data_IF_762893130614
#
_entry.id   IF_762893130614
#
_cell.length_a   1.000
_cell.length_b   1.000
_cell.length_c   1.000
_cell.angle_alpha   90.00
_cell.angle_beta   90.00
_cell.angle_gamma   90.00
#
_symmetry.space_group_name_H-M   'P 1'
#
loop_
_entity.id
_entity.type
_entity.pdbx_description
1 polymer ?
#
# COMPACT_ATOMS: atom_id res chain seq x y z
N UNK A 1 -27.27 -26.18 -1.22
CA UNK A 1 -27.43 -24.58 -1.94
C UNK A 1 -26.17 -23.95 -2.75
N UNK A 2 -26.53 -23.47 -3.58
CA UNK A 2 -26.26 -22.92 -5.26
C UNK A 2 -25.03 -22.11 -4.62
N UNK A 3 -24.40 -22.42 -5.74
CA UNK A 3 -23.26 -21.21 -6.32
C UNK A 3 -23.55 -20.30 -7.01
N UNK A 4 -24.75 -20.05 -7.31
CA UNK A 4 -25.07 -19.01 -8.05
C UNK A 4 -25.48 -17.49 -6.63
N UNK A 5 -25.42 -17.56 -5.57
CA UNK A 5 -25.85 -16.09 -4.79
C UNK A 5 -24.25 -15.50 -4.51
N UNK A 6 -23.59 -16.70 -4.67
CA UNK A 6 -22.12 -16.01 -4.27
C UNK A 6 -21.56 -15.35 -5.65
N UNK A 7 -22.27 -15.06 -6.60
CA UNK A 7 -21.92 -14.50 -7.83
C UNK A 7 -21.96 -12.95 -7.25
N UNK A 8 -23.64 -12.88 -8.16
CA UNK A 8 -24.00 -11.32 -7.24
C UNK A 8 -23.87 -10.15 -6.24
N UNK A 9 -23.58 -11.04 -5.08
CA UNK A 9 -23.03 -10.28 -4.08
C UNK A 9 -21.73 -10.01 -4.17
N UNK A 10 -20.95 -10.72 -4.62
CA UNK A 10 -19.33 -10.52 -5.51
C UNK A 10 -19.11 -9.59 -6.51
N UNK A 11 -20.18 -8.86 -7.12
CA UNK A 11 -20.38 -7.82 -8.19
C UNK A 11 -20.17 -6.63 -7.34
N UNK A 12 -21.29 -6.73 -6.39
CA UNK A 12 -21.58 -5.83 -5.56
C UNK A 12 -20.67 -4.91 -4.49
N UNK A 13 -19.56 -6.20 -4.10
CA UNK A 13 -18.66 -5.88 -3.86
C UNK A 13 -17.61 -5.44 -4.29
N UNK A 14 -17.33 -5.70 -5.22
CA UNK A 14 -16.00 -5.46 -6.18
C UNK A 14 -16.54 -3.96 -6.67
N UNK A 15 -17.92 -3.46 -6.96
CA UNK A 15 -18.18 -1.97 -7.13
C UNK A 15 -17.98 -1.05 -6.05
N UNK A 16 -18.67 -1.86 -4.75
CA UNK A 16 -18.19 -0.76 -3.54
C UNK A 16 -16.74 -0.32 -3.14
N UNK A 17 -15.88 -1.43 -3.48
CA UNK A 17 -14.41 -1.10 -3.05
C UNK A 17 -14.09 -0.38 -4.28
N UNK A 18 -14.18 -0.68 -5.27
CA UNK A 18 -13.39 0.44 -6.49
C UNK A 18 -14.09 1.60 -6.05
N UNK A 19 -15.37 1.69 -5.66
CA UNK A 19 -16.07 3.51 -5.55
C UNK A 19 -15.37 3.77 -4.19
N UNK A 20 -15.01 3.19 -3.06
CA UNK A 20 -14.01 3.32 -2.17
C UNK A 20 -12.86 3.55 -2.22
N UNK A 21 -11.91 2.21 -3.24
CA UNK A 21 -10.70 3.21 -3.43
C UNK A 21 -10.20 4.75 -4.14
N UNK A 22 -11.54 4.65 -5.42
CA UNK A 22 -11.09 5.95 -6.56
C UNK A 22 -11.17 6.91 -5.20
N UNK A 23 -12.17 7.07 -4.11
CA UNK A 23 -12.42 8.66 -3.50
C UNK A 23 -11.22 8.21 -2.79
N UNK A 24 -11.00 7.36 -1.95
CA UNK A 24 -9.49 7.69 -1.15
C UNK A 24 -8.25 8.20 -1.96
N UNK A 25 -8.47 7.24 -3.26
CA UNK A 25 -6.83 7.31 -4.01
C UNK A 25 -6.73 9.02 -4.45
N UNK A 26 -8.08 9.41 -5.03
CA UNK A 26 -8.00 10.65 -5.97
C UNK A 26 -7.82 11.73 -4.81
N UNK A 27 -7.93 11.76 -3.06
CA UNK A 27 -7.62 12.60 -2.66
C UNK A 27 -5.77 13.10 -2.11
N UNK A 28 -5.07 11.62 -2.76
CA UNK A 28 -3.63 11.73 -1.82
C UNK A 28 -2.72 12.95 -2.86
N UNK A 29 -2.86 13.09 -4.19
CA UNK A 29 -2.16 13.41 -5.06
C UNK A 29 -0.89 12.62 -6.14
N UNK A 30 0.38 12.86 -6.29
CA UNK A 30 0.72 12.52 -6.90
C UNK A 30 1.48 11.46 -6.28
N UNK A 31 1.63 10.07 -7.00
CA UNK A 31 2.17 9.16 -5.78
C UNK A 31 2.84 8.06 -6.38
N UNK A 32 4.13 7.51 -5.82
CA UNK A 32 4.85 6.06 -6.04
C UNK A 32 4.78 4.79 -5.71
N UNK A 33 4.48 4.27 -6.65
CA UNK A 33 3.97 2.66 -5.31
C UNK A 33 5.61 1.86 -5.33
N UNK A 34 5.64 1.44 -4.06
CA UNK A 34 6.89 0.07 -3.64
C UNK A 34 6.29 -0.62 -3.47
N UNK A 35 7.29 -1.78 -4.49
CA UNK A 35 6.86 -2.96 -3.85
C UNK A 35 7.94 -4.42 -3.79
N UNK A 36 7.75 -4.77 -2.68
CA UNK A 36 9.21 -5.90 -2.61
C UNK A 36 8.86 -6.83 -1.30
N UNK A 37 9.84 -7.54 -1.10
CA UNK A 37 9.70 -8.66 0.03
C UNK A 37 8.75 -8.87 1.33
N UNK A 38 8.09 -9.18 1.75
CA UNK A 38 7.03 -9.47 2.97
C UNK A 38 8.08 -9.49 3.95
N UNK A 39 8.52 -10.21 4.13
CA UNK A 39 9.66 -11.19 4.70
C UNK A 39 11.08 -10.38 5.05
N UNK A 40 11.54 -9.58 4.11
CA UNK A 40 12.82 -8.92 4.56
C UNK A 40 12.51 -7.97 6.23
N UNK A 41 13.87 -8.36 6.76
CA UNK A 41 13.97 -8.28 8.26
C UNK A 41 14.41 -6.45 8.24
N UNK A 42 14.09 -5.65 9.62
CA UNK A 42 14.61 -4.71 9.12
C UNK A 42 16.22 -4.07 9.52
N UNK A 43 16.93 -5.19 9.65
CA UNK A 43 18.56 -5.20 9.36
C UNK A 43 18.94 -5.23 8.42
N UNK A 44 18.29 -5.76 7.45
CA UNK A 44 18.40 -6.29 5.79
C UNK A 44 19.07 -4.91 5.04
N UNK A 45 19.75 -4.91 4.45
CA UNK A 45 20.57 -3.85 3.77
C UNK A 45 19.25 -3.04 2.74
N UNK A 46 18.57 -4.03 2.17
CA UNK A 46 17.45 -3.84 1.03
C UNK A 46 16.06 -2.71 1.95
N UNK A 47 16.24 -2.89 3.44
CA UNK A 47 15.13 -2.22 3.99
C UNK A 47 15.57 -0.94 4.37
N UNK A 48 16.76 -1.26 4.94
CA UNK A 48 16.93 0.92 4.91
C UNK A 48 17.34 1.09 3.87
N UNK A 49 17.71 0.75 2.41
CA UNK A 49 17.29 1.65 1.15
C UNK A 49 16.08 1.81 0.66
N UNK A 50 15.28 0.79 1.41
CA UNK A 50 14.28 1.36 0.53
C UNK A 50 13.19 2.57 1.94
N UNK A 51 13.71 2.36 3.10
CA UNK A 51 13.31 3.33 3.40
C UNK A 51 14.14 4.96 3.26
N UNK A 52 15.45 4.91 3.10
CA UNK A 52 15.82 6.03 2.48
C UNK A 52 15.18 6.41 0.56
N UNK A 53 15.19 5.60 -0.07
CA UNK A 53 14.38 6.06 -1.11
C UNK A 53 13.13 6.34 -1.21
N UNK A 54 12.19 5.81 -0.04
CA UNK A 54 10.82 6.43 0.21
C UNK A 54 11.41 8.00 0.93
N UNK A 55 12.04 8.36 1.62
CA UNK A 55 12.12 9.68 2.64
C UNK A 55 12.48 10.42 0.74
N UNK A 56 13.52 10.01 -0.04
CA UNK A 56 14.07 11.15 -0.42
C UNK A 56 12.95 11.26 -2.19
N UNK A 57 12.36 10.40 -2.03
CA UNK A 57 10.63 10.98 -3.05
C UNK A 57 10.08 11.31 -2.46
N UNK A 58 9.65 11.59 -0.87
CA UNK A 58 8.50 11.74 -0.24
C UNK A 58 9.26 13.24 -0.03
N UNK A 59 10.47 13.59 0.07
CA UNK A 59 11.15 15.01 0.19
C UNK A 59 11.04 15.49 -1.20
N UNK A 60 10.37 14.81 -2.81
CA UNK A 60 10.58 15.81 -3.65
C UNK A 60 8.59 15.43 -3.95
N UNK A 61 7.95 16.03 -2.62
CA UNK A 61 6.38 15.70 -3.10
C UNK A 61 5.61 14.54 -3.46
N UNK A 62 6.20 13.59 -3.57
CA UNK A 62 5.22 12.42 -3.82
C UNK A 62 4.73 11.41 -2.78
N UNK A 63 3.66 10.73 -2.70
CA UNK A 63 3.35 9.87 -1.46
C UNK A 63 3.78 8.78 -1.83
N UNK A 64 3.94 8.15 -1.06
CA UNK A 64 4.27 6.45 -0.94
C UNK A 64 3.18 5.63 -0.72
N UNK A 65 2.89 4.75 -1.81
CA UNK A 65 1.74 3.44 -1.97
C UNK A 65 2.65 2.35 -1.70
N UNK A 66 1.96 1.48 -0.88
CA UNK A 66 2.59 -0.07 -0.71
C UNK A 66 1.14 -0.79 -0.36
N UNK A 67 1.56 -2.30 -0.53
CA UNK A 67 0.29 -3.31 0.18
C UNK A 67 0.22 -3.56 1.21
N UNK A 68 0.31 -1.89 2.45
CA UNK A 68 0.82 -2.20 3.85
C UNK A 68 1.33 -3.52 4.35
N UNK A 69 2.00 -4.39 4.35
CA UNK A 69 2.56 -5.44 4.97
C UNK A 69 4.01 -5.28 5.36
N UNK A 70 4.28 -6.53 6.14
CA UNK A 70 5.74 -6.32 6.51
C UNK A 70 7.01 -5.82 5.66
N UNK A 71 7.91 -5.83 5.72
CA UNK A 71 9.39 -6.14 5.03
C UNK A 71 9.28 -5.15 4.17
N UNK A 72 9.74 -4.86 3.31
CA UNK A 72 9.87 -3.86 2.11
C UNK A 72 8.58 -2.63 1.89
N UNK A 73 7.31 -3.49 1.89
CA UNK A 73 6.54 -2.27 2.16
C UNK A 73 6.26 -1.59 3.31
N UNK A 74 6.04 -2.10 4.39
CA UNK A 74 6.60 -1.48 5.92
C UNK A 74 7.82 -0.28 5.67
N UNK A 75 9.13 -0.77 4.86
CA UNK A 75 10.05 0.12 4.60
C UNK A 75 9.37 1.71 3.97
N UNK A 76 8.75 1.19 3.25
CA UNK A 76 8.56 2.04 2.41
C UNK A 76 7.35 2.98 2.96
N UNK A 77 7.20 2.57 3.61
CA UNK A 77 5.62 3.29 4.52
C UNK A 77 6.59 4.36 5.75
N UNK A 78 7.59 3.57 6.08
CA UNK A 78 8.52 4.37 7.22
C UNK A 78 9.18 5.52 6.91
N UNK A 79 10.08 5.22 5.72
CA UNK A 79 10.48 6.68 5.22
C UNK A 79 9.80 7.55 4.49
N UNK A 80 8.20 7.26 4.26
CA UNK A 80 7.53 8.42 4.01
C UNK A 80 6.98 9.00 4.77
N UNK A 81 6.51 8.40 6.27
CA UNK A 81 6.15 9.09 7.04
C UNK A 81 7.32 9.83 7.75
N UNK A 82 8.56 9.34 8.11
CA UNK A 82 9.89 9.98 8.89
C UNK A 82 9.92 11.18 7.62
N UNK A 83 9.42 11.14 6.62
CA UNK A 83 9.70 12.64 5.95
C UNK A 83 8.65 13.49 5.71
N UNK A 84 7.69 12.96 6.52
CA UNK A 84 6.69 13.83 6.84
C UNK A 84 5.31 13.92 6.15
N UNK A 85 5.24 13.20 4.82
CA UNK A 85 4.86 12.90 3.97
C UNK A 85 3.39 11.84 3.83
N UNK A 86 2.60 11.91 2.63
CA UNK A 86 1.41 10.89 2.85
C UNK A 86 2.19 9.48 2.69
N UNK A 87 1.89 8.44 3.22
CA UNK A 87 2.22 7.36 3.34
C UNK A 87 0.37 6.42 3.80
N UNK A 88 1.01 5.56 2.48
CA UNK A 88 -0.34 4.60 2.67
C UNK A 88 -0.49 3.58 2.36
N UNK A 89 -1.29 2.23 2.51
CA UNK A 89 -1.27 1.16 2.65
C UNK A 89 -2.37 0.75 1.55
N UNK A 90 -1.98 0.03 0.87
CA UNK A 90 -2.99 -0.89 -0.21
C UNK A 90 -3.38 -2.73 0.54
N UNK A 91 -3.71 -2.64 1.93
CA UNK A 91 -3.60 -3.94 2.17
C UNK A 91 -5.03 -5.16 1.69
N UNK A 92 -4.35 -6.10 1.63
CA UNK A 92 -5.58 -7.36 1.24
C UNK A 92 -5.83 -8.28 2.53
N UNK A 93 -6.90 -8.97 2.62
CA UNK A 93 -7.55 -9.73 3.19
C UNK A 93 -6.69 -11.29 2.89
N UNK A 94 -5.97 -12.01 4.10
CA UNK A 94 -5.17 -13.18 4.07
C UNK A 94 -5.76 -14.04 4.96
N UNK A 95 -5.39 -15.13 4.58
CA UNK A 95 -6.29 -16.27 5.54
C UNK A 95 -5.84 -17.10 6.65
N UNK A 96 -5.35 -16.45 7.49
CA UNK A 96 -4.05 -16.60 8.44
C UNK A 96 -4.06 -15.83 9.23
#
# INVERSE_FOLDING_TARGET
MNGFDRDIWSVFKVMGEFVEGYDKLYQIGPCISIFGSARTKPDHEYYNLAVETADKITKKGFAIITGGGPGIMEAGNKGAEQAGGKSVGLGISLPF
#
